data_IF_022932945598
#
_entry.id   IF_022932945598
#
_cell.length_a   1.000
_cell.length_b   1.000
_cell.length_c   1.000
_cell.angle_alpha   90.00
_cell.angle_beta   90.00
_cell.angle_gamma   90.00
#
_symmetry.space_group_name_H-M   'P 1'
#
loop_
_entity.id
_entity.type
_entity.pdbx_description
1 polymer ?
#
# COMPACT_ATOMS: atom_id res chain seq x y z
N UNK A 1 -35.80 1.43 -8.87
CA UNK A 1 -34.70 2.35 -9.44
C UNK A 1 -34.37 3.37 -8.99
N UNK A 2 -33.07 2.90 -7.79
CA UNK A 2 -32.04 3.95 -7.10
C UNK A 2 -31.28 4.86 -7.48
N UNK A 3 -31.46 5.99 -8.04
CA UNK A 3 -30.77 7.20 -8.43
C UNK A 3 -29.50 7.56 -7.61
N UNK A 4 -28.36 6.57 -8.06
CA UNK A 4 -26.80 7.49 -8.59
C UNK A 4 -26.51 8.26 -7.93
N UNK A 5 -25.92 8.68 -6.95
CA UNK A 5 -25.64 9.65 -6.68
C UNK A 5 -24.28 9.16 -5.20
N UNK A 6 -22.94 9.21 -5.78
CA UNK A 6 -21.87 9.24 -4.68
C UNK A 6 -21.03 7.90 -4.60
N UNK A 7 -20.33 7.72 -5.76
CA UNK A 7 -19.28 6.66 -5.14
C UNK A 7 -19.08 6.39 -6.62
N UNK A 8 -17.68 6.23 -7.22
CA UNK A 8 -17.23 5.59 -8.86
C UNK A 8 -17.20 4.44 -8.61
N UNK A 9 -16.59 3.96 -9.54
CA UNK A 9 -15.82 2.21 -9.55
C UNK A 9 -16.19 1.27 -7.89
N UNK A 10 -15.69 2.14 -7.02
CA UNK A 10 -15.49 1.73 -5.44
C UNK A 10 -16.61 1.56 -5.03
N UNK A 11 -17.87 1.83 -5.28
CA UNK A 11 -19.47 2.36 -4.81
C UNK A 11 -19.76 0.45 -4.09
N UNK A 12 -19.80 -0.40 -5.25
CA UNK A 12 -19.93 -1.53 -5.26
C UNK A 12 -19.63 -2.15 -3.83
N UNK A 13 -18.16 -2.48 -3.94
CA UNK A 13 -17.32 -3.22 -2.85
C UNK A 13 -17.85 -2.89 -1.46
N UNK A 14 -17.94 -1.10 -1.31
CA UNK A 14 -18.55 -0.52 0.04
C UNK A 14 -19.94 -1.10 0.41
N UNK A 15 -20.90 -0.88 -0.47
CA UNK A 15 -22.10 -1.42 -0.65
C UNK A 15 -22.45 -2.81 -0.35
N UNK A 16 -21.59 -3.66 -0.64
CA UNK A 16 -21.85 -5.07 -0.37
C UNK A 16 -21.39 -5.16 0.85
N UNK A 17 -20.41 -4.98 1.27
CA UNK A 17 -19.54 -4.80 2.79
C UNK A 17 -20.76 -4.54 3.58
N UNK A 18 -21.10 -3.09 3.37
CA UNK A 18 -21.74 -2.49 4.29
C UNK A 18 -23.08 -3.38 5.14
N UNK A 19 -23.74 -3.72 3.82
CA UNK A 19 -25.14 -4.49 3.93
C UNK A 19 -24.92 -6.28 4.19
N UNK A 20 -23.50 -6.60 4.15
CA UNK A 20 -23.21 -7.93 4.99
C UNK A 20 -23.02 -7.69 6.52
N UNK A 21 -22.50 -6.83 6.78
CA UNK A 21 -22.24 -6.03 7.90
C UNK A 21 -23.67 -5.74 8.88
N UNK A 22 -24.78 -4.84 7.75
CA UNK A 22 -26.13 -5.16 9.05
C UNK A 22 -27.32 -6.15 8.64
N UNK A 23 -26.69 -7.59 8.36
CA UNK A 23 -27.37 -8.76 7.89
C UNK A 23 -26.19 -9.61 9.08
N UNK A 24 -25.34 -9.77 9.16
CA UNK A 24 -24.35 -10.78 10.08
C UNK A 24 -23.41 -10.04 11.22
N UNK A 25 -23.48 -10.48 12.29
CA UNK A 25 -22.73 -10.14 13.04
C UNK A 25 -21.35 -10.86 12.87
N UNK A 26 -21.05 -11.54 12.54
CA UNK A 26 -19.78 -12.68 12.33
C UNK A 26 -19.48 -12.99 10.49
N UNK A 27 -18.39 -12.38 10.51
CA UNK A 27 -17.54 -12.61 9.32
C UNK A 27 -17.14 -13.23 8.95
N UNK A 28 -18.25 -13.78 7.80
CA UNK A 28 -17.82 -15.80 7.22
C UNK A 28 -16.24 -15.54 7.24
N UNK A 29 -15.47 -14.95 6.19
CA UNK A 29 -14.32 -15.35 5.86
C UNK A 29 -13.21 -13.92 6.09
N UNK A 30 -12.22 -14.39 6.35
CA UNK A 30 -11.17 -13.29 6.39
C UNK A 30 -11.21 -11.93 5.50
N UNK A 31 -11.07 -13.34 4.07
CA UNK A 31 -11.10 -12.32 2.62
C UNK A 31 -12.06 -12.12 2.06
N UNK A 32 -13.32 -11.73 2.54
CA UNK A 32 -14.60 -10.98 2.70
C UNK A 32 -14.28 -10.03 1.09
N UNK A 33 -13.52 -8.76 1.80
CA UNK A 33 -13.77 -7.58 0.55
C UNK A 33 -12.30 -8.09 -0.60
N UNK A 34 -11.32 -9.21 -0.70
CA UNK A 34 -11.45 -9.59 -1.37
C UNK A 34 -11.85 -10.31 -2.63
N UNK A 35 -13.21 -11.01 -2.21
CA UNK A 35 -13.66 -11.82 -2.78
C UNK A 35 -14.77 -10.85 -3.64
N UNK A 36 -15.10 -9.60 -2.88
CA UNK A 36 -16.42 -8.71 -3.60
C UNK A 36 -15.44 -7.96 -4.32
N UNK A 37 -13.99 -7.45 -3.95
CA UNK A 37 -13.57 -7.16 -5.31
C UNK A 37 -13.23 -7.51 -6.45
N UNK A 38 -12.57 -9.20 -5.98
CA UNK A 38 -12.71 -9.84 -7.06
C UNK A 38 -14.10 -10.35 -8.30
N UNK A 39 -15.28 -10.35 -7.47
CA UNK A 39 -16.30 -9.72 -7.98
C UNK A 39 -16.97 -8.56 -9.02
N UNK A 40 -16.54 -7.68 -8.17
CA UNK A 40 -16.42 -6.23 -8.59
C UNK A 40 -15.73 -6.36 -10.03
N UNK A 41 -14.37 -6.74 -10.50
CA UNK A 41 -13.44 -6.79 -11.06
C UNK A 41 -13.99 -7.78 -12.53
N UNK A 42 -14.66 -8.61 -12.39
CA UNK A 42 -15.45 -9.56 -13.37
C UNK A 42 -16.75 -9.56 -13.71
N UNK A 43 -17.53 -8.34 -12.88
CA UNK A 43 -18.77 -8.56 -13.24
C UNK A 43 -19.00 -7.07 -13.50
N UNK A 44 -18.23 -5.99 -13.62
CA UNK A 44 -18.64 -4.42 -13.68
C UNK A 44 -17.13 -3.85 -14.22
N UNK A 45 -17.22 -3.91 -15.72
CA UNK A 45 -16.53 -2.85 -16.63
C UNK A 45 -15.75 -2.05 -16.39
N UNK A 46 -16.91 -1.04 -15.79
CA UNK A 46 -16.03 -0.16 -15.11
C UNK A 46 -14.94 0.52 -13.61
N UNK A 47 -15.23 -0.92 -13.31
CA UNK A 47 -14.52 -1.23 -12.35
C UNK A 47 -12.84 -1.61 -12.80
N UNK A 48 -13.60 -2.59 -13.48
CA UNK A 48 -12.07 -3.26 -14.47
C UNK A 48 -11.18 -2.23 -15.15
N UNK A 49 -11.92 -1.70 -15.86
CA UNK A 49 -11.65 -0.27 -16.97
C UNK A 49 -10.46 0.53 -15.73
N UNK A 50 -10.90 0.64 -14.63
CA UNK A 50 -10.28 1.50 -13.36
C UNK A 50 -9.19 0.92 -13.02
N UNK A 51 -9.00 0.01 -12.61
CA UNK A 51 -8.00 -1.51 -12.05
C UNK A 51 -7.12 -0.97 -13.26
N UNK A 52 -7.60 -2.09 -14.59
CA UNK A 52 -6.56 -2.06 -15.56
C UNK A 52 -5.65 -0.27 -15.96
N UNK A 53 -6.46 0.54 -15.63
CA UNK A 53 -5.34 2.04 -16.00
C UNK A 53 -4.93 2.35 -15.19
N UNK A 54 -4.78 1.77 -13.67
CA UNK A 54 -4.14 2.07 -12.43
C UNK A 54 -2.30 1.87 -13.13
N UNK A 55 -1.56 2.79 -12.68
CA UNK A 55 -0.02 2.72 -12.96
C UNK A 55 1.01 2.02 -12.28
N UNK A 56 1.95 1.45 -12.52
CA UNK A 56 2.79 1.26 -11.16
C UNK A 56 3.37 2.34 -10.98
N UNK A 57 2.75 2.45 -9.47
CA UNK A 57 3.41 3.51 -8.75
C UNK A 57 4.72 2.93 -7.69
N UNK A 58 5.12 2.21 -7.58
CA UNK A 58 5.97 0.92 -6.74
C UNK A 58 6.58 0.17 -7.49
N UNK A 59 7.41 0.52 -8.28
CA UNK A 59 7.90 -0.34 -9.10
C UNK A 59 9.55 -0.61 -8.30
N UNK A 60 10.49 -0.37 -7.64
CA UNK A 60 11.27 -0.66 -6.42
C UNK A 60 10.56 -1.19 -5.00
N UNK A 61 9.66 -1.38 -4.54
CA UNK A 61 8.66 -1.73 -3.77
C UNK A 61 9.90 -2.97 -3.20
N UNK A 62 9.65 -3.61 -3.00
CA UNK A 62 10.62 -4.78 -2.47
C UNK A 62 12.44 -4.25 -2.38
N UNK A 63 13.01 -2.75 -2.92
CA UNK A 63 14.15 -2.90 -3.08
C UNK A 63 14.54 -1.65 -1.27
N UNK A 64 13.66 -0.85 -1.21
CA UNK A 64 13.29 -0.23 -0.19
C UNK A 64 13.54 -0.93 0.83
N UNK A 65 12.85 -2.22 0.99
CA UNK A 65 13.22 -3.06 2.67
C UNK A 65 14.30 -3.30 2.74
N UNK A 66 14.94 -3.63 1.87
CA UNK A 66 16.53 -4.56 1.87
C UNK A 66 17.23 -3.47 2.48
N UNK A 67 17.59 -2.14 2.14
CA UNK A 67 18.44 -1.16 2.61
C UNK A 67 18.21 -0.49 3.77
N UNK A 68 17.10 -0.09 3.79
CA UNK A 68 16.90 0.32 5.23
C UNK A 68 17.91 0.28 6.54
N UNK A 69 18.65 -0.53 6.59
CA UNK A 69 19.53 -0.58 8.15
C UNK A 69 20.79 -0.63 6.92
N UNK A 70 20.87 -0.08 6.09
CA UNK A 70 22.15 0.20 5.70
C UNK A 70 22.86 1.62 5.78
N UNK A 71 24.28 1.75 6.35
CA UNK A 71 24.96 3.34 6.49
C UNK A 71 23.92 3.80 5.40
N UNK A 72 23.75 5.15 5.49
CA UNK A 72 22.94 5.70 4.57
C UNK A 72 24.18 6.32 3.45
N UNK A 73 25.18 6.76 3.85
CA UNK A 73 26.35 7.20 3.26
C UNK A 73 26.89 6.04 2.08
N UNK A 74 26.37 4.90 2.43
CA UNK A 74 26.67 3.66 1.23
C UNK A 74 25.70 3.71 0.38
N UNK A 75 24.61 3.90 0.52
CA UNK A 75 23.19 3.76 0.03
C UNK A 75 22.72 5.19 -0.77
N UNK A 76 23.24 5.43 -2.08
CA UNK A 76 23.23 6.53 -3.13
C UNK A 76 21.95 6.39 -3.76
N UNK A 77 21.15 5.21 -3.66
CA UNK A 77 19.93 4.82 -4.35
C UNK A 77 18.90 5.43 -3.47
N UNK A 78 18.60 6.14 -2.36
CA UNK A 78 17.52 6.27 -1.52
C UNK A 78 16.88 6.98 -2.47
N UNK A 79 17.56 8.46 -2.96
CA UNK A 79 17.00 9.25 -3.74
C UNK A 79 16.00 8.78 -4.67
N UNK A 80 16.38 7.89 -5.75
CA UNK A 80 16.09 6.97 -6.77
C UNK A 80 14.73 6.74 -6.34
N UNK A 81 15.23 5.33 -5.23
CA UNK A 81 13.76 4.84 -4.12
C UNK A 81 12.79 6.14 -4.13
N UNK A 82 12.82 7.17 -3.50
CA UNK A 82 11.78 7.89 -3.29
C UNK A 82 11.41 8.53 -4.00
N UNK A 83 11.93 8.74 -5.37
CA UNK A 83 10.98 9.16 -6.46
C UNK A 83 10.06 8.29 -7.45
N UNK A 84 10.62 7.79 -7.30
CA UNK A 84 9.84 6.10 -7.91
C UNK A 84 8.85 5.27 -7.24
N UNK A 85 9.15 5.69 -6.28
CA UNK A 85 7.74 5.14 -5.54
C UNK A 85 6.90 5.82 -4.42
N UNK A 86 5.89 5.47 -4.49
CA UNK A 86 4.58 6.81 -3.73
C UNK A 86 4.51 6.25 -2.23
N UNK A 87 5.00 5.39 -2.43
CA UNK A 87 5.26 4.70 -0.60
C UNK A 87 6.56 3.65 -0.24
N UNK A 88 7.00 3.89 0.81
CA UNK A 88 8.20 2.83 1.48
C UNK A 88 7.76 1.89 2.26
N UNK A 89 8.03 0.97 2.10
CA UNK A 89 7.37 -0.44 2.86
C UNK A 89 8.64 -0.45 4.21
N UNK A 90 7.81 -0.73 5.27
CA UNK A 90 8.10 -1.45 6.33
C UNK A 90 7.84 -3.18 6.43
N UNK A 91 8.43 -3.86 7.11
CA UNK A 91 7.89 -5.09 7.46
C UNK A 91 7.82 -5.36 9.09
N UNK A 92 6.91 -5.71 10.01
CA UNK A 92 6.75 -5.74 10.92
C UNK A 92 8.07 -6.79 11.81
N UNK A 93 8.20 -7.79 10.73
CA UNK A 93 9.02 -8.99 11.50
C UNK A 93 11.12 -8.60 11.63
N UNK A 94 11.14 -7.27 10.54
CA UNK A 94 12.08 -6.32 10.40
C UNK A 94 12.68 -5.48 11.59
N UNK A 95 13.76 -5.48 12.60
CA UNK A 95 14.20 -4.69 12.92
C UNK A 95 14.79 -3.67 12.55
N UNK A 96 13.88 -2.05 12.75
CA UNK A 96 15.18 -1.17 11.93
C UNK A 96 15.71 -0.51 12.95
N UNK A 97 16.90 0.07 12.11
CA UNK A 97 18.12 0.79 13.65
C UNK A 97 18.69 2.07 12.83
N UNK A 98 18.33 3.00 14.01
CA UNK A 98 18.87 4.47 13.23
C UNK A 98 20.09 4.77 12.97
N UNK A 99 21.14 3.50 13.54
CA UNK A 99 22.41 3.66 13.15
C UNK A 99 23.10 2.01 13.19
N UNK A 100 23.99 2.25 12.52
CA UNK A 100 24.69 0.54 12.13
C UNK A 100 25.44 0.33 13.70
N UNK A 101 26.16 -1.10 13.28
CA UNK A 101 26.87 -1.99 14.68
C UNK A 101 28.01 -0.42 14.83
N UNK A 102 28.64 0.25 13.66
CA UNK A 102 30.03 1.33 13.91
C UNK A 102 28.83 2.73 14.54
N UNK A 103 27.66 2.86 14.78
CA UNK A 103 27.41 4.07 14.93
C UNK A 103 27.35 4.97 13.79
N UNK A 104 27.04 4.43 12.75
CA UNK A 104 26.87 5.74 11.07
C UNK A 104 25.34 5.81 11.39
N UNK A 105 24.61 6.57 10.66
CA UNK A 105 23.23 6.81 10.37
C UNK A 105 22.76 5.91 9.61
N UNK A 106 21.98 5.40 9.54
CA UNK A 106 21.29 4.21 8.38
C UNK A 106 20.34 4.83 7.71
N UNK A 107 20.20 4.58 6.42
CA UNK A 107 18.95 5.08 5.51
C UNK A 107 18.08 5.32 6.48
N UNK A 108 17.21 4.06 7.19
CA UNK A 108 16.05 4.51 8.19
C UNK A 108 15.88 5.44 8.91
N UNK A 109 17.48 5.47 9.66
CA UNK A 109 17.57 7.00 10.90
C UNK A 109 17.44 8.02 10.05
N UNK A 110 18.16 8.05 8.96
CA UNK A 110 17.84 9.80 7.66
C UNK A 110 16.32 9.59 7.73
N UNK A 111 15.75 8.67 7.02
CA UNK A 111 14.05 8.77 6.62
C UNK A 111 13.10 8.97 8.07
N UNK A 112 13.50 8.73 9.34
CA UNK A 112 12.80 8.55 10.34
C UNK A 112 13.13 10.02 10.84
N UNK A 113 13.95 10.79 10.92
CA UNK A 113 14.11 12.42 11.74
C UNK A 113 13.25 13.18 10.91
N UNK A 114 12.64 13.16 9.68
CA UNK A 114 12.29 14.06 8.93
C UNK A 114 13.47 15.12 8.50
N UNK A 115 14.40 14.66 8.50
CA UNK A 115 15.24 15.60 7.70
C UNK A 115 15.16 16.03 6.56
N UNK A 116 14.65 16.86 6.12
CA UNK A 116 14.35 17.78 5.04
C UNK A 116 15.66 16.75 3.63
N UNK A 117 14.90 16.54 2.49
CA UNK A 117 15.20 16.14 1.30
C UNK A 117 14.86 17.07 0.47
#
# INVERSE_FOLDING_TARGET
MLHRQGGGVTGFVAEVFNLYWSNHDVQIDYFLIDYLTELAYRHIDEFKMAVDSLPVTNPAFYETERHLNEPKDEYTDIKRIMTENDFLRLQWRKQYTEKDAKGRETVYGYLFKGKDI
#
